data_IF_654080602364
#
_entry.id   IF_654080602364
#
_cell.length_a   1.000
_cell.length_b   1.000
_cell.length_c   1.000
_cell.angle_alpha   90.00
_cell.angle_beta   90.00
_cell.angle_gamma   90.00
#
_symmetry.space_group_name_H-M   'P 1'
#
loop_
_entity.id
_entity.type
_entity.pdbx_description
1 polymer ?
#
# COMPACT_ATOMS: atom_id res chain seq x y z
N UNK A 1 -19.84 -11.70 11.33
CA UNK A 1 -19.03 -12.41 10.19
C UNK A 1 -17.52 -11.72 10.57
N UNK A 2 -16.70 -12.38 10.22
CA UNK A 2 -15.27 -11.95 10.08
C UNK A 2 -14.53 -11.30 9.11
N UNK A 3 -13.61 -10.40 9.23
CA UNK A 3 -13.13 -9.67 8.51
C UNK A 3 -11.68 -9.78 8.40
N UNK A 4 -10.92 -9.29 7.70
CA UNK A 4 -9.33 -9.08 7.68
C UNK A 4 -8.66 -7.71 7.05
N UNK A 5 -8.24 -6.84 7.58
CA UNK A 5 -7.13 -6.06 7.49
C UNK A 5 -5.93 -6.08 7.28
N UNK A 6 -5.48 -6.00 5.93
CA UNK A 6 -3.68 -6.22 5.55
C UNK A 6 -3.22 -4.33 5.78
N UNK A 7 -1.99 -4.74 7.11
CA UNK A 7 -1.19 -3.57 7.10
C UNK A 7 -0.56 -3.52 8.58
N UNK A 8 -0.02 -2.40 9.19
CA UNK A 8 0.60 -2.55 10.39
C UNK A 8 0.92 -1.09 10.53
N UNK A 9 0.41 -0.36 10.17
CA UNK A 9 0.11 0.95 10.09
C UNK A 9 -0.93 1.60 11.30
N UNK A 10 -0.40 2.94 12.01
CA UNK A 10 -1.96 3.66 12.66
C UNK A 10 -3.25 3.90 11.85
N UNK A 11 -3.43 4.31 10.78
CA UNK A 11 -4.34 3.75 9.32
C UNK A 11 -4.89 2.55 9.72
N UNK A 12 -4.78 1.77 9.49
CA UNK A 12 -4.85 0.22 9.62
C UNK A 12 -5.61 0.16 11.05
N UNK A 13 -4.84 0.46 12.05
CA UNK A 13 -5.22 0.06 13.36
C UNK A 13 -6.58 0.88 13.40
N UNK A 14 -6.66 1.92 13.19
CA UNK A 14 -7.77 3.00 13.27
C UNK A 14 -9.70 2.31 12.59
N UNK A 15 -8.87 1.72 11.36
CA UNK A 15 -9.77 1.15 9.99
C UNK A 15 -10.35 -0.65 10.76
N UNK A 16 -9.54 -1.22 11.34
CA UNK A 16 -9.76 -2.00 12.05
C UNK A 16 -10.34 -2.05 13.41
N UNK A 17 -10.17 -1.47 14.33
CA UNK A 17 -11.20 -0.52 15.23
C UNK A 17 -12.16 -0.11 14.91
N UNK A 18 -12.38 0.87 13.95
CA UNK A 18 -13.70 1.30 13.23
C UNK A 18 -14.44 0.05 13.09
N UNK A 19 -14.08 -0.38 11.99
CA UNK A 19 -14.46 -2.09 11.80
C UNK A 19 -15.61 -3.12 12.72
N UNK A 20 -14.57 -3.02 13.74
CA UNK A 20 -14.66 -4.00 15.07
C UNK A 20 -16.50 -3.47 15.31
N UNK A 21 -16.25 -2.13 15.54
CA UNK A 21 -17.93 -1.77 16.39
C UNK A 21 -19.27 -1.66 15.15
N UNK A 22 -18.61 -2.27 13.92
CA UNK A 22 -20.00 -2.38 12.68
C UNK A 22 -20.35 -3.39 13.41
N UNK A 23 -21.97 -3.35 13.19
CA UNK A 23 -23.76 -4.60 13.61
C UNK A 23 -23.16 -5.74 12.41
N UNK A 24 -22.94 -7.22 13.44
CA UNK A 24 -22.59 -7.91 12.42
C UNK A 24 -21.36 -8.73 12.27
N UNK A 25 -20.07 -7.76 12.72
CA UNK A 25 -18.94 -8.14 12.63
C UNK A 25 -18.89 -9.09 14.14
N UNK A 26 -18.01 -9.74 14.05
CA UNK A 26 -17.40 -10.79 15.36
C UNK A 26 -16.09 -10.35 15.58
N UNK A 27 -15.72 -10.52 14.67
CA UNK A 27 -13.65 -10.29 14.94
C UNK A 27 -13.00 -10.02 13.39
N UNK A 28 -12.24 -8.70 13.74
CA UNK A 28 -11.07 -8.44 12.64
C UNK A 28 -10.06 -8.57 13.32
N UNK A 29 -9.49 -9.38 12.12
CA UNK A 29 -7.93 -10.14 11.72
C UNK A 29 -7.24 -8.68 11.07
N UNK A 30 -6.25 -8.86 12.00
CA UNK A 30 -5.00 -7.50 11.34
C UNK A 30 -3.59 -8.17 10.57
N UNK A 31 -3.36 -8.43 9.95
CA UNK A 31 -2.22 -9.19 8.75
C UNK A 31 -0.86 -7.81 8.42
N UNK A 32 0.06 -7.41 9.49
CA UNK A 32 0.12 -8.13 10.33
C UNK A 32 0.09 -7.59 11.75
N UNK A 33 -0.11 -6.93 11.44
CA UNK A 33 -0.90 -6.03 12.56
C UNK A 33 0.00 -4.72 13.60
N UNK A 34 0.28 -4.40 14.86
CA UNK A 34 1.16 -3.56 15.51
C UNK A 34 0.74 -3.80 17.39
N UNK A 35 1.60 -3.39 18.10
CA UNK A 35 1.30 -3.39 19.52
C UNK A 35 -0.07 -2.76 19.66
N UNK A 36 -0.09 -1.58 18.85
CA UNK A 36 -1.86 -1.36 19.47
C UNK A 36 -3.32 -2.04 19.09
N UNK A 37 -3.06 -2.32 17.66
CA UNK A 37 -4.14 -3.67 17.39
C UNK A 37 -4.35 -5.28 18.68
N UNK A 38 -3.26 -5.14 18.86
CA UNK A 38 -2.69 -6.09 19.90
C UNK A 38 -3.53 -5.75 21.16
N UNK A 39 -3.81 -4.94 21.58
CA UNK A 39 -4.49 -4.62 22.78
C UNK A 39 -5.68 -4.17 22.59
N UNK A 40 -6.16 -4.54 21.25
CA UNK A 40 -7.60 -4.15 21.38
C UNK A 40 -8.54 -5.83 21.22
N UNK A 41 -9.69 -5.81 22.41
CA UNK A 41 -10.07 -7.07 22.46
C UNK A 41 -10.71 -7.92 21.36
N UNK A 42 -11.09 -6.82 20.39
CA UNK A 42 -12.03 -6.89 18.74
C UNK A 42 -11.32 -7.51 18.13
N UNK A 43 -10.04 -7.16 18.05
CA UNK A 43 -9.00 -7.35 16.73
C UNK A 43 -8.07 -8.89 17.18
N UNK A 44 -7.65 -9.07 16.46
CA UNK A 44 -6.68 -10.44 16.44
C UNK A 44 -5.18 -9.79 15.35
N UNK A 45 -4.16 -10.26 15.75
CA UNK A 45 -2.88 -10.16 14.87
C UNK A 45 -2.56 -11.60 14.46
N UNK A 46 -2.01 -11.07 12.92
CA UNK A 46 -1.70 -12.76 12.48
C UNK A 46 -0.38 -12.23 11.89
N UNK A 47 0.41 -13.12 11.81
CA UNK A 47 1.78 -12.87 11.53
C UNK A 47 2.18 -13.65 9.89
N UNK A 48 1.06 -13.24 9.23
CA UNK A 48 1.31 -14.09 7.69
C UNK A 48 1.93 -12.62 6.48
N UNK A 49 2.41 -13.19 6.01
CA UNK A 49 3.23 -11.62 5.34
C UNK A 49 3.10 -12.46 3.58
N UNK A 50 2.53 -13.20 3.14
CA UNK A 50 2.80 -13.96 1.55
C UNK A 50 1.34 -13.55 1.16
N UNK A 51 0.89 -13.55 0.14
CA UNK A 51 -0.32 -13.18 -0.05
C UNK A 51 -0.83 -14.86 -0.08
N UNK A 52 0.31 -15.88 -0.40
CA UNK A 52 -1.05 -17.47 -0.64
C UNK A 52 -1.08 -17.83 0.62
N UNK A 53 -0.36 -17.46 2.18
CA UNK A 53 -0.81 -17.65 3.13
C UNK A 53 -1.81 -16.92 3.68
N UNK A 54 -2.14 -15.48 3.21
CA UNK A 54 -3.48 -14.92 3.31
C UNK A 54 -4.35 -15.54 3.12
N UNK A 55 -4.28 -15.80 1.73
CA UNK A 55 -6.02 -16.43 1.25
C UNK A 55 -6.09 -18.17 1.52
N UNK A 56 -4.99 -18.89 2.23
CA UNK A 56 -5.63 -19.98 2.48
C UNK A 56 -5.70 -19.29 4.10
N UNK A 57 -5.62 -18.98 4.94
CA UNK A 57 -5.80 -18.22 5.99
C UNK A 57 -7.66 -17.46 5.93
N UNK A 58 -7.76 -16.72 5.37
CA UNK A 58 -8.91 -16.23 4.74
C UNK A 58 -9.92 -17.23 4.25
N UNK A 59 -9.57 -18.31 3.36
CA UNK A 59 -10.39 -19.79 2.92
C UNK A 59 -11.04 -20.55 4.33
N UNK A 60 -9.54 -20.69 5.08
CA UNK A 60 -9.98 -21.23 6.16
C UNK A 60 -10.77 -20.73 7.89
N UNK A 61 -10.35 -19.53 8.04
CA UNK A 61 -11.44 -18.70 8.86
C UNK A 61 -12.75 -18.51 8.51
N UNK A 62 -13.29 -18.25 7.33
CA UNK A 62 -14.63 -18.01 6.76
C UNK A 62 -14.19 -16.54 7.05
N UNK A 63 -13.24 -15.71 6.13
CA UNK A 63 -13.32 -14.49 6.26
C UNK A 63 -13.78 -13.54 5.36
N UNK A 64 -15.30 -13.21 5.54
CA UNK A 64 -16.17 -12.42 4.76
C UNK A 64 -15.21 -11.38 3.55
N UNK A 65 -14.56 -10.49 3.87
CA UNK A 65 -14.58 -9.05 3.37
C UNK A 65 -12.87 -9.08 3.54
N UNK A 66 -12.00 -8.63 2.91
CA UNK A 66 -10.57 -7.88 3.13
C UNK A 66 -10.53 -6.51 2.81
N UNK A 67 -9.38 -5.80 3.66
CA UNK A 67 -9.47 -4.35 3.28
C UNK A 67 -8.14 -4.49 3.25
N UNK A 68 -7.34 -3.62 2.37
CA UNK A 68 -6.09 -3.37 2.39
C UNK A 68 -5.47 -2.25 2.36
N UNK A 69 -4.84 -1.58 3.77
CA UNK A 69 -4.48 -0.51 3.97
C UNK A 69 -2.86 0.08 3.31
N UNK A 70 -2.03 -0.15 3.21
CA UNK A 70 -0.90 0.17 2.63
C UNK A 70 -0.70 0.19 1.03
N UNK A 71 0.30 0.58 0.47
CA UNK A 71 0.26 0.86 -0.61
C UNK A 71 1.43 -0.60 -1.54
N UNK A 72 2.25 -0.92 -0.39
CA UNK A 72 3.16 -1.87 -0.95
C UNK A 72 2.38 -2.95 -1.10
N UNK A 73 1.57 -4.20 -0.72
CA UNK A 73 0.97 -5.51 -0.83
C UNK A 73 0.15 -4.73 -1.88
N UNK A 74 -0.63 -3.75 -2.19
CA UNK A 74 -1.28 -3.23 -2.84
C UNK A 74 -0.35 -3.24 -4.71
N UNK A 75 0.97 -3.01 -4.66
CA UNK A 75 1.65 -2.29 -5.23
C UNK A 75 2.46 -4.26 -5.98
N UNK A 76 2.28 -5.13 -4.70
CA UNK A 76 2.85 -6.51 -4.71
C UNK A 76 1.53 -7.29 -5.90
N UNK A 77 0.26 -6.90 -5.33
CA UNK A 77 -0.89 -7.62 -6.48
C UNK A 77 -1.64 -8.43 -5.41
N UNK A 78 -1.96 -7.84 -4.62
CA UNK A 78 -2.51 -8.76 -3.36
C UNK A 78 -4.15 -8.97 -3.67
N UNK A 79 -4.15 -7.51 -4.45
CA UNK A 79 -6.05 -7.65 -4.70
C UNK A 79 -6.36 -8.44 -6.21
N UNK A 80 -5.40 -8.08 -7.19
CA UNK A 80 -5.70 -9.55 -8.02
C UNK A 80 -5.64 -10.71 -7.84
N UNK A 81 -4.40 -11.33 -6.55
CA UNK A 81 -4.08 -12.71 -6.41
C UNK A 81 -5.67 -13.22 -5.71
N UNK A 82 -6.30 -12.26 -4.54
CA UNK A 82 -7.47 -12.41 -3.99
C UNK A 82 -8.63 -12.69 -4.54
N UNK A 83 -8.69 -11.94 -5.70
CA UNK A 83 -10.05 -11.73 -6.71
C UNK A 83 -9.71 -13.27 -8.04
N UNK A 84 -8.24 -13.46 -8.16
CA UNK A 84 -8.20 -14.98 -9.01
C UNK A 84 -8.42 -15.74 -7.68
N UNK A 85 -8.86 -15.63 -6.77
CA UNK A 85 -8.75 -17.16 -5.74
C UNK A 85 -10.04 -16.72 -5.56
N UNK A 86 -11.40 -15.94 -6.09
CA UNK A 86 -12.33 -15.68 -6.16
C UNK A 86 -12.90 -15.26 -4.37
N UNK A 87 -11.57 -14.17 -4.05
CA UNK A 87 -12.37 -13.86 -2.61
C UNK A 87 -12.55 -12.58 -2.43
N UNK A 88 -13.25 -11.82 -1.64
CA UNK A 88 -13.74 -10.55 -1.52
C UNK A 88 -12.55 -9.64 -0.66
N UNK A 89 -12.32 -8.79 -1.56
CA UNK A 89 -11.17 -7.42 -1.25
C UNK A 89 -11.56 -6.22 -1.61
N UNK A 90 -11.07 -5.47 -0.69
CA UNK A 90 -11.46 -3.94 -1.14
C UNK A 90 -9.77 -3.31 -1.25
N UNK A 91 -9.43 -2.79 -2.52
CA UNK A 91 -8.20 -2.01 -3.00
C UNK A 91 -8.15 -1.81 -4.71
N UNK A 92 -7.35 -1.22 -5.33
CA UNK A 92 -7.02 -1.33 -6.15
C UNK A 92 -6.25 -2.60 -6.78
N UNK A 93 -6.20 -2.29 -8.04
CA UNK A 93 -5.60 -3.78 -8.44
C UNK A 93 -3.99 -3.10 -8.83
N UNK A 94 -3.20 -4.15 -8.76
CA UNK A 94 -1.87 -4.14 -8.83
C UNK A 94 -1.61 -2.76 -10.14
N UNK A 95 -2.22 -2.88 -11.47
CA UNK A 95 -1.92 -1.89 -12.43
C UNK A 95 -2.79 -0.21 -12.09
N UNK A 96 -3.96 -0.71 -11.49
CA UNK A 96 -3.99 1.44 -11.04
C UNK A 96 -3.16 1.80 -9.37
N UNK A 97 -2.72 0.95 -8.57
CA UNK A 97 -1.79 0.99 -7.77
C UNK A 97 -0.53 1.57 -7.97
N UNK A 98 -0.36 1.56 -9.39
CA UNK A 98 1.34 2.42 -10.49
C UNK A 98 0.69 4.09 -9.65
N UNK A 99 -0.57 4.51 -9.77
CA UNK A 99 -0.71 5.81 -9.71
C UNK A 99 0.01 6.31 -8.24
N UNK A 100 -0.12 5.59 -6.97
CA UNK A 100 0.64 6.20 -5.96
C UNK A 100 2.10 5.39 -5.79
N UNK A 101 2.21 4.39 -6.27
CA UNK A 101 3.60 3.95 -5.77
C UNK A 101 4.50 4.19 -6.83
N UNK A 102 4.33 4.58 -8.02
CA UNK A 102 5.19 5.46 -9.17
C UNK A 102 4.91 6.40 -9.25
N UNK A 103 6.14 7.53 -9.14
CA UNK A 103 5.99 9.10 -9.11
C UNK A 103 5.79 9.08 -10.33
N UNK A 104 6.80 8.60 -11.61
CA UNK A 104 6.89 8.67 -12.64
C UNK A 104 5.56 8.14 -13.70
N UNK A 105 5.19 7.27 -13.27
CA UNK A 105 3.73 6.70 -13.97
C UNK A 105 3.15 7.47 -13.77
N UNK A 106 2.58 8.34 -12.64
CA UNK A 106 1.66 9.00 -12.07
C UNK A 106 1.96 10.42 -12.79
N UNK A 107 3.10 11.07 -12.81
CA UNK A 107 3.35 12.16 -13.62
C UNK A 107 3.25 11.69 -15.38
N UNK A 108 3.49 10.68 -15.64
CA UNK A 108 3.32 10.53 -17.50
C UNK A 108 1.96 10.00 -17.54
N UNK A 109 0.80 9.49 -16.70
CA UNK A 109 -0.47 9.49 -16.81
C UNK A 109 -1.07 10.72 -16.76
N UNK A 110 -0.52 12.07 -16.01
CA UNK A 110 -0.96 13.32 -15.44
C UNK A 110 -0.75 14.31 -17.04
N UNK A 111 0.39 13.92 -17.34
CA UNK A 111 0.42 14.30 -18.98
C UNK A 111 -0.10 14.17 -20.03
N UNK A 112 -0.32 13.18 -20.03
CA UNK A 112 -1.25 11.89 -21.02
C UNK A 112 -2.53 12.18 -21.05
N UNK A 113 -3.25 12.59 -19.72
CA UNK A 113 -4.45 12.75 -19.31
C UNK A 113 -4.92 14.41 -19.39
N UNK A 114 -3.86 15.49 -19.78
CA UNK A 114 -3.93 16.69 -19.49
C UNK A 114 -4.88 16.78 -18.14
N UNK A 115 -4.12 16.38 -17.21
CA UNK A 115 -4.20 16.96 -15.68
C UNK A 115 -3.24 17.78 -15.50
N UNK A 116 -3.79 18.51 -14.44
CA UNK A 116 -3.03 19.67 -14.54
C UNK A 116 -1.93 18.99 -13.00
N UNK A 117 -0.46 19.46 -13.61
CA UNK A 117 0.65 18.81 -12.60
C UNK A 117 1.80 20.26 -12.64
N UNK A 118 2.77 19.99 -12.24
CA UNK A 118 3.90 20.67 -12.03
C UNK A 118 4.98 19.73 -13.08
N UNK A 119 5.64 20.61 -14.14
CA UNK A 119 6.52 20.57 -15.29
C UNK A 119 7.42 19.21 -14.28
N UNK A 120 7.86 18.19 -15.01
CA UNK A 120 8.97 17.03 -14.22
C UNK A 120 9.62 16.71 -14.84
N UNK A 121 10.99 16.15 -14.77
CA UNK A 121 11.73 15.30 -15.59
C UNK A 121 12.41 14.13 -14.97
N UNK A 122 12.31 12.65 -15.81
CA UNK A 122 12.96 11.69 -14.97
C UNK A 122 14.26 11.27 -15.25
N UNK A 123 15.08 11.53 -14.23
CA UNK A 123 16.67 10.66 -14.56
C UNK A 123 16.77 9.58 -14.13
N UNK A 124 17.55 8.94 -14.41
CA UNK A 124 18.24 7.43 -14.09
C UNK A 124 19.45 7.39 -13.75
N UNK A 125 20.53 8.47 -14.21
CA UNK A 125 21.84 9.23 -13.59
C UNK A 125 21.73 9.79 -12.98
N UNK A 126 22.35 9.92 -11.90
CA UNK A 126 22.50 11.27 -10.22
C UNK A 126 23.09 12.49 -10.86
N UNK A 127 24.21 11.96 -11.87
CA UNK A 127 24.89 13.26 -12.71
C UNK A 127 24.57 13.45 -13.53
N UNK A 128 23.42 13.11 -14.59
CA UNK A 128 22.35 14.09 -15.27
C UNK A 128 21.40 14.80 -14.22
N UNK A 129 21.01 14.41 -13.57
CA UNK A 129 19.81 15.31 -12.21
C UNK A 129 20.67 16.33 -11.57
N UNK A 130 22.06 16.50 -11.61
CA UNK A 130 22.95 17.45 -11.22
C UNK A 130 23.23 18.10 -12.50
N UNK A 131 22.98 18.16 -13.77
CA UNK A 131 23.79 19.13 -14.69
C UNK A 131 23.39 20.15 -15.00
N UNK A 132 24.02 22.09 -14.60
CA UNK A 132 23.34 23.20 -14.76
C UNK A 132 22.69 23.07 -16.69
N UNK A 133 21.26 23.44 -16.71
CA UNK A 133 20.55 23.34 -17.12
C UNK A 133 19.31 22.51 -17.20
N UNK A 134 19.16 21.11 -16.03
CA UNK A 134 18.09 20.51 -15.72
C UNK A 134 17.17 21.81 -15.44
N UNK A 135 16.02 21.74 -15.46
CA UNK A 135 15.05 22.59 -14.68
C UNK A 135 14.91 22.19 -13.46
N UNK A 136 15.31 23.29 -12.73
CA UNK A 136 14.53 23.15 -11.22
C UNK A 136 13.51 22.88 -10.35
N UNK A 137 13.17 21.51 -10.69
CA UNK A 137 12.17 20.51 -10.43
C UNK A 137 13.31 19.95 -9.23
N UNK A 138 12.37 19.68 -8.40
CA UNK A 138 12.39 19.19 -7.12
C UNK A 138 12.88 17.35 -7.50
N UNK A 139 14.23 16.83 -7.34
CA UNK A 139 14.79 15.28 -8.21
C UNK A 139 13.42 14.64 -7.05
N UNK A 140 12.42 14.38 -7.37
CA UNK A 140 11.43 13.11 -7.37
C UNK A 140 12.67 12.00 -7.46
N UNK A 141 13.38 11.20 -6.52
CA UNK A 141 14.23 10.28 -6.41
C UNK A 141 13.34 9.27 -6.48
N UNK A 142 12.95 8.32 -7.84
CA UNK A 142 11.85 7.07 -8.41
C UNK A 142 12.82 6.07 -6.60
N UNK A 143 11.62 5.29 -6.20
CA UNK A 143 11.65 4.44 -5.23
C UNK A 143 12.30 3.63 -5.33
N UNK A 144 13.39 3.42 -6.36
CA UNK A 144 14.01 2.30 -7.15
C UNK A 144 15.61 2.40 -6.45
N UNK A 145 16.22 3.67 -6.32
CA UNK A 145 17.39 3.95 -6.00
C UNK A 145 17.71 4.39 -4.29
N UNK A 146 16.59 4.61 -4.05
CA UNK A 146 16.86 4.69 -2.35
C UNK A 146 17.09 3.84 -1.46
N UNK A 147 18.73 3.49 -1.95
CA UNK A 147 19.01 2.24 -0.81
C UNK A 147 19.13 2.83 0.30
N UNK A 148 19.24 2.19 1.47
CA UNK A 148 19.40 2.35 3.23
C UNK A 148 20.46 3.26 3.26
N UNK A 149 21.06 4.04 2.78
CA UNK A 149 22.36 4.77 3.36
C UNK A 149 22.26 6.26 2.83
N UNK A 150 21.99 6.97 4.16
CA UNK A 150 22.47 8.77 3.97
C UNK A 150 21.61 9.44 3.58
N UNK A 151 21.17 9.60 4.82
CA UNK A 151 20.42 11.35 5.52
C UNK A 151 21.81 12.43 4.90
N UNK A 152 21.46 12.73 4.00
CA UNK A 152 22.51 13.43 3.56
C UNK A 152 21.72 15.00 3.29
N UNK A 153 21.68 15.92 4.44
CA UNK A 153 20.82 17.61 4.45
C UNK A 153 20.47 18.03 2.50
N UNK A 154 19.34 18.04 2.75
CA UNK A 154 18.50 19.17 1.32
C UNK A 154 18.43 20.17 2.33
N UNK A 155 19.17 21.41 2.26
CA UNK A 155 18.77 22.39 3.13
C UNK A 155 18.79 23.21 1.73
#
# INVERSE_FOLDING_TARGET
>A
MKLLVIGSGGREHALAWRLSQSAGVEKVFVAPGNAGTALEPALENIALKSNAELIEFVRREGVAFTVVGPEAPLAAGVVDDFRAAGLKIFGPTKAAAQLESSKDFAKAFMKRHHIPTADYETFTDPAAARAPGGKKGRADCGSSLCGKEGRADCR
#
